data_IF_909996409765
#
_entry.id   IF_909996409765
#
_cell.length_a   1.000
_cell.length_b   1.000
_cell.length_c   1.000
_cell.angle_alpha   90.00
_cell.angle_beta   90.00
_cell.angle_gamma   90.00
#
_symmetry.space_group_name_H-M   'P 1'
#
loop_
_entity.id
_entity.type
_entity.pdbx_description
1 polymer ?
#
# COMPACT_ATOMS: atom_id res chain seq x y z
N UNK A 1 -12.62 36.20 -117.86
CA UNK A 1 -13.96 37.07 -117.84
C UNK A 1 -15.01 36.82 -117.37
N UNK A 2 -15.09 35.97 -116.32
CA UNK A 2 -16.55 35.75 -115.64
C UNK A 2 -16.83 36.25 -114.23
N UNK A 3 -17.63 36.87 -113.93
CA UNK A 3 -18.79 37.12 -113.92
C UNK A 3 -19.33 35.62 -112.79
N UNK A 4 -20.38 35.90 -111.79
CA UNK A 4 -20.89 36.90 -111.12
C UNK A 4 -22.06 36.03 -110.03
N UNK A 5 -22.49 37.15 -109.02
CA UNK A 5 -23.93 36.74 -107.94
C UNK A 5 -23.56 35.90 -107.11
N UNK A 6 -23.68 36.60 -105.53
CA UNK A 6 -24.95 36.98 -105.09
C UNK A 6 -25.91 36.27 -104.28
N UNK A 7 -26.26 36.35 -103.20
CA UNK A 7 -26.29 36.83 -101.81
C UNK A 7 -27.09 36.29 -100.57
N UNK A 8 -27.07 36.50 -99.48
CA UNK A 8 -27.77 36.12 -97.89
C UNK A 8 -27.48 35.35 -97.13
N UNK A 9 -27.26 35.49 -96.04
CA UNK A 9 -27.77 35.89 -94.61
C UNK A 9 -27.51 36.52 -93.71
N UNK A 10 -27.68 37.90 -93.54
CA UNK A 10 -27.34 38.69 -92.05
C UNK A 10 -26.81 38.16 -90.79
N UNK A 11 -25.84 38.98 -90.79
CA UNK A 11 -24.77 39.64 -89.66
C UNK A 11 -26.02 40.03 -88.62
N UNK A 12 -25.90 39.95 -87.11
CA UNK A 12 -25.31 41.00 -86.87
C UNK A 12 -25.24 40.79 -84.78
N UNK A 13 -24.52 41.03 -84.17
CA UNK A 13 -24.60 41.96 -82.73
C UNK A 13 -24.03 40.85 -81.96
N UNK A 14 -22.63 40.31 -81.42
CA UNK A 14 -22.63 39.75 -80.07
C UNK A 14 -22.83 40.86 -78.96
N UNK A 15 -23.36 39.51 -77.77
CA UNK A 15 -24.38 40.37 -76.79
C UNK A 15 -23.33 40.93 -75.81
N UNK A 16 -22.59 42.10 -75.14
CA UNK A 16 -22.01 42.81 -73.85
C UNK A 16 -22.64 42.53 -72.30
N UNK A 17 -24.45 42.42 -72.85
CA UNK A 17 -25.65 42.46 -71.37
C UNK A 17 -25.17 41.12 -70.63
N UNK A 18 -25.16 40.06 -71.26
CA UNK A 18 -24.70 38.70 -70.42
C UNK A 18 -23.86 38.53 -69.02
N UNK A 19 -22.47 39.59 -69.46
CA UNK A 19 -21.88 39.36 -68.22
C UNK A 19 -22.23 40.50 -66.91
N UNK A 20 -22.86 41.21 -67.58
CA UNK A 20 -23.22 42.40 -66.22
C UNK A 20 -24.42 41.36 -65.54
N UNK A 21 -25.56 40.59 -65.94
CA UNK A 21 -26.36 39.99 -65.31
C UNK A 21 -25.57 38.72 -64.69
N UNK A 22 -24.85 38.08 -65.05
CA UNK A 22 -24.07 37.20 -64.41
C UNK A 22 -23.72 37.65 -63.34
N UNK A 23 -22.72 38.65 -63.38
CA UNK A 23 -22.09 39.20 -61.87
C UNK A 23 -23.08 39.77 -61.05
N UNK A 24 -24.12 40.02 -61.55
CA UNK A 24 -25.42 40.42 -59.95
C UNK A 24 -26.06 39.39 -59.69
N UNK A 25 -25.88 38.27 -60.54
CA UNK A 25 -26.73 36.87 -60.22
C UNK A 25 -25.47 36.03 -59.20
N UNK A 26 -24.22 35.94 -60.02
CA UNK A 26 -23.40 35.57 -58.76
C UNK A 26 -23.24 35.62 -57.57
N UNK A 27 -22.83 37.41 -57.59
CA UNK A 27 -23.00 38.09 -56.00
C UNK A 27 -24.27 37.99 -55.48
N UNK A 28 -25.12 37.39 -55.57
CA UNK A 28 -26.50 37.50 -54.91
C UNK A 28 -26.53 38.60 -54.10
N UNK A 29 -27.48 39.29 -55.68
CA UNK A 29 -27.53 41.03 -55.29
C UNK A 29 -28.82 41.52 -54.07
N UNK A 30 -29.66 40.48 -54.18
CA UNK A 30 -30.80 40.33 -53.31
C UNK A 30 -30.07 40.02 -51.53
N UNK A 31 -29.53 39.20 -51.85
CA UNK A 31 -28.63 38.21 -50.42
C UNK A 31 -27.91 39.82 -49.79
N UNK A 32 -26.76 40.04 -50.64
CA UNK A 32 -25.86 40.77 -50.56
C UNK A 32 -26.91 42.56 -49.63
N UNK A 33 -27.97 42.74 -50.77
CA UNK A 33 -28.52 43.80 -50.11
C UNK A 33 -29.25 43.65 -48.83
N UNK A 34 -29.88 42.83 -49.04
CA UNK A 34 -30.88 42.45 -47.75
C UNK A 34 -29.64 42.36 -45.99
N UNK A 35 -28.24 41.29 -46.58
CA UNK A 35 -27.32 41.71 -45.37
C UNK A 35 -26.84 42.81 -45.20
N UNK A 36 -26.36 43.82 -46.42
CA UNK A 36 -26.10 44.96 -46.08
C UNK A 36 -27.12 45.72 -45.30
N UNK A 37 -28.33 45.72 -45.77
CA UNK A 37 -29.53 46.65 -44.96
C UNK A 37 -29.53 45.86 -43.45
N UNK A 38 -29.18 44.72 -43.14
CA UNK A 38 -29.61 44.18 -41.74
C UNK A 38 -28.13 44.64 -40.74
N UNK A 39 -27.26 44.91 -41.63
CA UNK A 39 -25.55 45.12 -40.96
C UNK A 39 -25.66 46.88 -40.56
N UNK A 40 -26.55 47.17 -41.84
CA UNK A 40 -26.78 49.00 -41.57
C UNK A 40 -27.62 49.06 -40.94
N UNK A 41 -28.66 48.63 -40.15
CA UNK A 41 -29.68 48.45 -39.32
C UNK A 41 -28.77 48.13 -37.73
N UNK A 42 -28.11 47.18 -38.25
CA UNK A 42 -27.26 46.86 -36.84
C UNK A 42 -26.21 47.98 -35.88
N UNK A 43 -25.40 48.67 -37.23
CA UNK A 43 -24.53 49.81 -37.18
C UNK A 43 -25.27 50.90 -36.53
N UNK A 44 -26.53 51.38 -37.40
CA UNK A 44 -27.52 52.43 -37.09
C UNK A 44 -27.71 52.10 -35.19
N UNK A 45 -27.99 51.36 -34.49
CA UNK A 45 -28.56 51.13 -33.47
C UNK A 45 -27.35 50.80 -32.75
N UNK A 46 -26.38 50.49 -32.87
CA UNK A 46 -24.93 50.55 -32.20
C UNK A 46 -24.43 52.22 -31.89
N UNK A 47 -24.59 52.55 -32.54
CA UNK A 47 -24.59 53.93 -32.82
C UNK A 47 -25.39 54.64 -32.72
N UNK A 48 -26.72 54.82 -32.36
CA UNK A 48 -28.10 55.27 -31.55
C UNK A 48 -28.00 55.08 -29.92
N UNK A 49 -28.16 53.80 -29.86
CA UNK A 49 -28.36 53.35 -28.38
C UNK A 49 -27.42 52.52 -27.69
N UNK A 50 -25.97 52.59 -28.27
CA UNK A 50 -24.60 52.06 -27.54
C UNK A 50 -24.79 50.34 -26.88
N UNK A 51 -23.67 49.87 -26.72
CA UNK A 51 -23.73 49.00 -26.43
C UNK A 51 -24.59 48.74 -25.07
N UNK A 52 -25.09 49.76 -24.51
CA UNK A 52 -26.02 50.10 -23.31
C UNK A 52 -27.26 49.16 -23.38
N UNK A 53 -27.77 49.20 -25.10
CA UNK A 53 -29.59 48.45 -25.39
C UNK A 53 -29.21 46.42 -25.30
N UNK A 54 -27.82 46.41 -26.02
CA UNK A 54 -27.17 44.70 -25.89
C UNK A 54 -27.23 44.38 -24.44
N UNK A 55 -26.63 45.40 -23.65
CA UNK A 55 -26.13 45.00 -22.21
C UNK A 55 -27.43 45.08 -21.30
N UNK A 56 -28.33 46.19 -21.99
CA UNK A 56 -30.02 46.13 -21.07
C UNK A 56 -30.56 44.73 -21.34
N UNK A 57 -30.17 43.74 -21.83
CA UNK A 57 -31.43 42.60 -22.77
C UNK A 57 -30.50 41.94 -21.85
N UNK A 58 -29.26 41.99 -21.13
CA UNK A 58 -28.88 41.06 -20.13
C UNK A 58 -29.12 41.04 -18.56
N UNK A 59 -29.34 42.25 -18.34
CA UNK A 59 -29.86 42.91 -17.13
C UNK A 59 -31.22 42.32 -16.60
N UNK A 60 -31.79 41.68 -17.64
CA UNK A 60 -33.13 40.37 -17.09
C UNK A 60 -32.74 39.55 -16.15
N UNK A 61 -31.54 38.96 -16.29
CA UNK A 61 -31.16 38.07 -15.22
C UNK A 61 -30.16 38.35 -14.74
N UNK A 62 -29.22 39.51 -14.67
CA UNK A 62 -28.91 39.34 -13.48
C UNK A 62 -28.08 41.47 -13.93
N UNK A 63 -27.90 42.70 -12.80
CA UNK A 63 -28.04 43.53 -12.91
C UNK A 63 -26.55 43.69 -13.45
N UNK A 64 -25.98 44.04 -14.73
CA UNK A 64 -24.62 44.17 -15.02
C UNK A 64 -23.85 45.44 -14.10
N UNK A 65 -24.44 46.16 -14.15
CA UNK A 65 -23.55 47.36 -13.51
C UNK A 65 -23.15 47.07 -11.70
N UNK A 66 -24.42 46.19 -11.55
CA UNK A 66 -23.95 45.29 -9.75
C UNK A 66 -22.78 44.69 -9.89
N UNK A 67 -23.02 43.74 -11.51
CA UNK A 67 -21.48 42.66 -11.20
C UNK A 67 -20.39 43.35 -11.24
N UNK A 68 -20.14 44.65 -12.08
CA UNK A 68 -18.92 45.39 -12.41
C UNK A 68 -18.47 46.04 -10.86
N UNK A 69 -19.13 46.30 -9.52
CA UNK A 69 -19.15 47.00 -8.44
C UNK A 69 -18.80 46.10 -7.42
N UNK A 70 -19.02 44.54 -7.69
CA UNK A 70 -18.94 44.27 -6.38
C UNK A 70 -18.24 42.90 -6.69
N UNK A 71 -16.58 42.44 -6.16
CA UNK A 71 -15.86 41.41 -6.48
C UNK A 71 -16.22 40.11 -6.56
N UNK A 72 -17.47 39.64 -5.70
CA UNK A 72 -18.38 38.32 -5.36
C UNK A 72 -19.85 38.50 -5.61
N UNK A 73 -20.45 38.55 -6.40
CA UNK A 73 -22.00 38.29 -6.06
C UNK A 73 -21.75 37.38 -5.87
N UNK A 74 -22.87 37.44 -4.11
CA UNK A 74 -24.03 37.10 -3.46
C UNK A 74 -24.54 35.62 -4.41
N UNK A 75 -24.52 34.71 -4.32
CA UNK A 75 -25.73 33.71 -4.92
C UNK A 75 -27.04 33.61 -4.06
N UNK A 76 -28.11 34.25 -4.68
CA UNK A 76 -29.34 34.54 -3.95
C UNK A 76 -30.17 33.32 -4.82
N UNK A 77 -30.97 32.63 -4.05
CA UNK A 77 -32.23 32.26 -4.53
C UNK A 77 -33.15 33.17 -5.02
N UNK A 78 -33.88 32.55 -6.02
CA UNK A 78 -34.92 32.95 -6.77
C UNK A 78 -36.31 32.95 -6.40
N UNK A 79 -36.75 33.73 -5.29
CA UNK A 79 -37.89 33.46 -5.28
C UNK A 79 -39.10 33.26 -6.72
N UNK A 80 -40.10 32.84 -6.35
CA UNK A 80 -41.36 32.24 -7.64
C UNK A 80 -41.55 33.70 -8.16
N UNK A 81 -41.97 34.78 -7.98
CA UNK A 81 -41.93 35.93 -7.84
C UNK A 81 -41.25 36.50 -8.99
N UNK A 82 -40.03 36.63 -8.24
CA UNK A 82 -38.74 36.98 -9.49
C UNK A 82 -38.59 36.19 -10.89
N UNK A 83 -38.98 34.80 -10.64
CA UNK A 83 -39.02 34.14 -11.92
C UNK A 83 -40.10 34.45 -12.94
N UNK A 84 -41.04 35.11 -12.34
CA UNK A 84 -42.40 35.58 -13.30
C UNK A 84 -42.03 36.94 -14.09
N UNK A 85 -41.15 37.67 -13.26
CA UNK A 85 -40.31 38.73 -13.56
C UNK A 85 -39.53 38.83 -14.60
N UNK A 86 -38.64 38.09 -14.75
CA UNK A 86 -37.73 37.46 -15.36
C UNK A 86 -38.61 37.14 -16.28
N UNK A 87 -39.18 35.81 -16.74
CA UNK A 87 -39.82 35.66 -17.84
C UNK A 87 -40.61 37.07 -18.51
N UNK A 88 -41.77 37.38 -17.95
CA UNK A 88 -42.26 38.95 -18.87
C UNK A 88 -41.46 39.57 -19.09
N UNK A 89 -39.95 40.24 -18.32
CA UNK A 89 -39.08 41.23 -18.70
C UNK A 89 -38.20 40.33 -19.89
N UNK A 90 -37.69 39.36 -20.63
CA UNK A 90 -37.43 38.57 -21.48
C UNK A 90 -38.28 38.95 -22.72
N UNK A 91 -39.60 38.37 -22.15
CA UNK A 91 -40.40 38.70 -23.67
C UNK A 91 -40.85 40.04 -24.05
N UNK A 92 -40.66 41.00 -23.05
CA UNK A 92 -40.46 42.06 -23.76
C UNK A 92 -39.09 42.72 -24.34
N UNK A 93 -38.31 42.28 -23.39
CA UNK A 93 -36.62 42.88 -24.50
C UNK A 93 -37.10 42.09 -25.75
N UNK A 94 -37.33 40.87 -25.94
CA UNK A 94 -37.42 40.06 -27.93
C UNK A 94 -38.35 40.82 -28.03
N UNK A 95 -39.62 41.15 -27.59
CA UNK A 95 -40.76 42.37 -28.41
C UNK A 95 -39.98 43.41 -29.00
N UNK A 96 -38.80 43.84 -28.11
CA UNK A 96 -38.23 45.35 -28.29
C UNK A 96 -37.34 45.10 -29.34
N UNK A 97 -36.47 44.00 -29.60
CA UNK A 97 -35.33 43.49 -30.35
C UNK A 97 -36.16 43.45 -31.76
N UNK A 98 -37.09 42.62 -31.85
CA UNK A 98 -37.56 42.51 -33.19
C UNK A 98 -38.27 43.53 -33.65
N UNK A 99 -38.52 44.65 -32.75
CA UNK A 99 -38.89 45.95 -33.38
C UNK A 99 -37.83 46.78 -34.14
N UNK A 100 -37.14 46.36 -33.25
CA UNK A 100 -35.55 47.18 -34.05
C UNK A 100 -34.73 46.63 -35.19
N UNK A 101 -34.39 45.74 -34.90
CA UNK A 101 -33.35 44.93 -35.75
C UNK A 101 -34.46 43.38 -36.70
N UNK A 102 -35.82 43.92 -36.54
CA UNK A 102 -36.32 43.00 -37.81
C UNK A 102 -36.80 41.71 -37.10
N UNK A 103 -37.56 41.04 -38.03
CA UNK A 103 -38.09 39.56 -37.00
C UNK A 103 -36.88 38.92 -37.52
N UNK A 104 -36.12 38.72 -38.21
CA UNK A 104 -34.89 37.70 -38.42
C UNK A 104 -33.91 37.62 -37.25
N UNK A 105 -33.59 39.31 -37.32
CA UNK A 105 -32.20 39.23 -35.96
C UNK A 105 -32.98 39.06 -34.58
N UNK A 106 -34.10 39.88 -34.45
CA UNK A 106 -34.58 39.63 -33.21
C UNK A 106 -35.48 38.46 -32.66
N UNK A 107 -36.25 37.84 -33.55
CA UNK A 107 -36.97 37.02 -33.50
C UNK A 107 -35.93 35.18 -33.19
N UNK A 108 -35.34 35.22 -34.25
CA UNK A 108 -34.82 34.46 -34.52
C UNK A 108 -32.96 33.94 -33.65
N UNK A 109 -32.38 35.07 -33.52
CA UNK A 109 -31.19 35.19 -33.00
C UNK A 109 -31.20 35.54 -31.76
N UNK A 110 -32.03 36.29 -30.82
CA UNK A 110 -32.02 36.94 -29.85
C UNK A 110 -33.09 36.28 -28.93
N UNK A 111 -34.25 35.69 -29.53
CA UNK A 111 -34.83 35.16 -28.82
C UNK A 111 -34.43 33.35 -28.94
N UNK A 112 -34.15 32.94 -29.39
CA UNK A 112 -33.64 31.33 -29.33
C UNK A 112 -32.45 31.48 -28.10
N UNK A 113 -31.66 31.83 -28.40
CA UNK A 113 -30.66 32.40 -27.49
C UNK A 113 -30.49 32.69 -25.85
N UNK A 114 -31.87 33.89 -25.80
CA UNK A 114 -32.61 34.02 -24.37
C UNK A 114 -33.17 32.46 -24.10
N UNK A 115 -33.96 31.94 -24.50
CA UNK A 115 -34.85 30.81 -24.46
C UNK A 115 -34.29 29.87 -24.22
N UNK A 116 -33.14 29.58 -25.06
CA UNK A 116 -32.46 28.46 -25.10
C UNK A 116 -31.63 28.40 -23.69
N UNK A 117 -30.78 29.77 -23.22
CA UNK A 117 -30.28 29.76 -22.24
C UNK A 117 -31.06 29.98 -20.59
N UNK A 118 -32.27 30.48 -20.88
CA UNK A 118 -33.41 30.72 -20.22
C UNK A 118 -33.77 29.33 -19.69
N UNK A 119 -34.17 27.97 -20.52
CA UNK A 119 -34.40 26.90 -20.00
C UNK A 119 -33.43 25.76 -19.63
N UNK A 120 -31.76 26.06 -20.65
CA UNK A 120 -31.04 25.40 -19.35
C UNK A 120 -30.91 25.81 -18.25
N UNK A 121 -31.08 27.23 -17.73
CA UNK A 121 -30.55 27.43 -16.94
C UNK A 121 -31.98 26.93 -15.84
N UNK A 122 -32.97 27.11 -16.36
CA UNK A 122 -34.14 26.58 -15.49
C UNK A 122 -34.28 25.24 -15.42
N UNK A 123 -33.77 23.76 -16.32
CA UNK A 123 -33.49 23.11 -16.28
C UNK A 123 -32.74 22.45 -15.30
N UNK A 124 -31.34 23.45 -15.10
CA UNK A 124 -29.83 23.21 -14.32
C UNK A 124 -30.09 23.17 -13.25
N UNK A 125 -31.25 24.40 -13.17
CA UNK A 125 -31.30 24.68 -10.88
C UNK A 125 -32.89 25.14 -10.52
N UNK A 126 -33.70 25.02 -11.33
CA UNK A 126 -34.80 24.85 -11.26
C UNK A 126 -35.38 23.53 -11.08
N UNK A 127 -35.53 23.09 -11.68
CA UNK A 127 -35.84 21.66 -12.21
C UNK A 127 -35.09 20.91 -10.83
N UNK A 128 -34.15 20.79 -10.82
CA UNK A 128 -33.30 20.56 -9.85
C UNK A 128 -33.76 20.93 -8.04
N UNK A 129 -33.69 22.05 -7.94
CA UNK A 129 -34.49 22.83 -6.86
C UNK A 129 -35.73 22.17 -6.53
N UNK A 130 -36.85 21.87 -7.69
CA UNK A 130 -37.89 21.77 -7.23
C UNK A 130 -38.36 20.21 -7.32
N UNK A 131 -37.25 18.99 -7.90
CA UNK A 131 -36.97 17.88 -7.56
C UNK A 131 -36.44 17.40 -6.41
N UNK A 132 -35.38 18.34 -5.48
CA UNK A 132 -35.59 18.19 -4.27
C UNK A 132 -36.32 18.82 -3.40
N UNK A 133 -37.59 19.96 -3.74
CA UNK A 133 -38.39 19.94 -2.51
C UNK A 133 -39.18 19.29 -2.52
N UNK A 134 -39.33 18.66 -3.90
CA UNK A 134 -40.57 17.59 -4.33
C UNK A 134 -40.46 16.48 -3.79
N UNK A 135 -39.48 15.74 -3.68
CA UNK A 135 -38.75 14.58 -3.54
C UNK A 135 -38.41 14.36 -1.84
N UNK A 136 -38.20 15.58 -1.16
CA UNK A 136 -38.06 15.69 0.16
C UNK A 136 -39.19 15.70 0.59
N UNK A 137 -40.03 16.29 0.10
CA UNK A 137 -41.77 16.21 0.81
C UNK A 137 -42.40 15.66 0.80
N UNK A 138 -42.58 14.95 -0.94
CA UNK A 138 -43.72 14.10 -1.16
C UNK A 138 -42.78 12.50 -1.57
N UNK A 139 -41.56 12.25 -1.52
CA UNK A 139 -41.06 11.23 -2.13
C UNK A 139 -40.81 11.14 -3.51
N UNK A 140 -39.70 10.68 -4.18
CA UNK A 140 -39.36 10.22 -5.52
C UNK A 140 -39.80 9.06 -5.79
N UNK A 141 -40.46 8.57 -7.19
CA UNK A 141 -40.28 7.39 -7.67
C UNK A 141 -39.86 7.39 -9.35
N UNK A 142 -38.91 6.78 -9.54
CA UNK A 142 -38.39 5.06 -9.01
C UNK A 142 -37.45 5.80 -7.54
N UNK A 143 -37.60 4.91 -7.07
CA UNK A 143 -36.00 5.61 -5.74
C UNK A 143 -34.93 4.89 -7.00
N UNK A 144 -33.80 6.15 -6.87
CA UNK A 144 -32.68 5.62 -6.90
C UNK A 144 -31.66 5.75 -5.59
N UNK A 145 -31.66 4.28 -5.04
CA UNK A 145 -31.15 3.92 -4.00
C UNK A 145 -30.08 3.47 -4.21
N UNK A 146 -29.08 4.22 -5.37
CA UNK A 146 -27.69 3.75 -5.65
C UNK A 146 -26.68 4.99 -5.15
N UNK A 147 -27.31 5.88 -4.25
CA UNK A 147 -26.47 6.88 -3.51
C UNK A 147 -26.34 6.56 -2.51
N UNK A 148 -27.76 5.65 -1.95
CA UNK A 148 -27.76 5.78 -0.20
C UNK A 148 -26.38 4.46 -0.12
N UNK A 149 -26.49 3.50 -1.00
CA UNK A 149 -25.81 2.29 -1.15
C UNK A 149 -24.09 2.93 -1.01
N UNK A 150 -24.34 3.57 -2.28
CA UNK A 150 -23.05 4.44 -2.41
C UNK A 150 -22.41 5.56 -1.10
N UNK A 151 -23.18 5.87 -0.32
CA UNK A 151 -23.02 6.52 0.94
C UNK A 151 -22.78 5.57 2.39
N UNK A 152 -23.41 4.13 1.85
CA UNK A 152 -23.22 3.55 2.99
C UNK A 152 -21.65 2.59 3.02
N UNK A 153 -21.26 2.97 1.64
CA UNK A 153 -19.63 2.21 1.60
C UNK A 153 -19.05 2.87 1.84
N UNK A 154 -18.76 4.12 2.58
CA UNK A 154 -17.93 5.20 2.81
C UNK A 154 -18.99 6.04 4.03
N UNK A 155 -19.96 5.23 5.17
CA UNK A 155 -20.32 5.91 6.67
C UNK A 155 -19.11 5.74 7.24
N UNK A 156 -18.49 5.06 7.72
CA UNK A 156 -17.18 5.61 8.78
C UNK A 156 -16.50 6.85 8.94
N UNK A 157 -16.21 7.19 7.16
CA UNK A 157 -15.75 8.62 7.05
C UNK A 157 -16.73 10.25 6.81
N UNK A 158 -17.98 9.77 6.32
CA UNK A 158 -18.93 10.48 5.67
C UNK A 158 -19.85 11.52 7.02
N UNK A 159 -19.69 12.81 7.25
CA UNK A 159 -20.90 13.76 8.23
C UNK A 159 -21.81 13.41 8.00
N UNK A 160 -22.64 13.02 9.21
CA UNK A 160 -23.99 12.82 9.23
C UNK A 160 -25.45 13.53 8.59
N UNK A 161 -24.47 14.68 8.65
CA UNK A 161 -25.49 16.43 8.28
C UNK A 161 -25.30 16.23 6.45
N UNK A 162 -23.99 16.10 5.99
CA UNK A 162 -23.89 15.88 4.80
C UNK A 162 -24.76 14.57 3.84
N UNK A 163 -24.38 13.66 4.63
CA UNK A 163 -25.31 12.49 4.03
C UNK A 163 -26.96 12.54 4.07
N UNK A 164 -27.10 13.43 5.27
CA UNK A 164 -28.96 13.79 5.45
C UNK A 164 -28.99 14.60 4.10
N UNK A 165 -27.90 15.84 4.17
CA UNK A 165 -28.75 16.48 2.83
C UNK A 165 -28.48 15.97 1.81
N UNK A 166 -28.40 14.96 1.34
CA UNK A 166 -28.22 14.05 0.07
C UNK A 166 -28.87 12.97 -0.17
N UNK A 167 -29.71 12.14 0.99
CA UNK A 167 -30.02 11.09 1.26
C UNK A 167 -31.63 11.62 1.40
N UNK A 168 -32.19 12.59 1.62
CA UNK A 168 -33.44 13.66 1.75
C UNK A 168 -33.91 13.58 0.57
N UNK A 169 -33.28 13.77 -0.47
CA UNK A 169 -34.46 13.95 -1.69
C UNK A 169 -34.07 12.29 -2.31
N UNK A 170 -33.28 11.50 -1.88
CA UNK A 170 -33.45 9.87 -2.61
C UNK A 170 -34.38 9.21 -1.97
N UNK A 171 -35.22 8.89 -3.12
CA UNK A 171 -36.19 7.74 -2.74
C UNK A 171 -37.27 8.34 -2.21
N UNK A 172 -38.83 7.48 -2.33
CA UNK A 172 -39.92 7.76 -1.60
C UNK A 172 -39.85 6.96 0.00
N UNK A 173 -38.99 6.34 0.05
CA UNK A 173 -39.51 4.88 1.08
C UNK A 173 -38.68 4.97 2.00
N UNK A 174 -38.74 5.63 3.16
CA UNK A 174 -37.24 5.52 4.33
C UNK A 174 -36.77 4.34 4.74
N UNK A 175 -37.43 3.12 4.76
CA UNK A 175 -37.09 1.83 4.99
C UNK A 175 -36.09 1.54 3.94
N UNK A 176 -36.54 1.63 2.58
CA UNK A 176 -35.20 1.36 1.40
C UNK A 176 -34.27 1.78 1.35
N UNK A 177 -34.39 3.27 1.80
CA UNK A 177 -32.65 3.98 2.15
C UNK A 177 -32.29 3.27 2.92
N UNK A 178 -32.61 2.69 4.38
CA UNK A 178 -32.39 2.31 5.54
C UNK A 178 -31.38 0.79 4.71
N UNK A 179 -32.18 0.24 3.95
CA UNK A 179 -31.81 -1.24 3.26
C UNK A 179 -30.57 -1.21 2.42
N UNK A 180 -30.62 -0.19 2.02
CA UNK A 180 -29.37 0.47 0.72
C UNK A 180 -28.68 1.18 1.51
N UNK A 181 -28.35 1.50 2.85
CA UNK A 181 -27.37 2.15 3.55
C UNK A 181 -26.77 1.14 4.51
N UNK A 182 -27.66 -0.09 5.28
CA UNK A 182 -27.24 -1.37 5.60
C UNK A 182 -26.14 -1.88 4.88
N UNK A 183 -26.53 -2.25 3.40
CA UNK A 183 -25.94 -3.26 2.50
C UNK A 183 -24.74 -2.49 1.97
N UNK A 184 -24.70 -0.93 1.64
CA UNK A 184 -23.27 -0.42 1.63
C UNK A 184 -22.22 -0.63 2.99
N UNK A 185 -23.14 -0.33 4.10
CA UNK A 185 -22.42 -0.55 4.85
C UNK A 185 -21.62 -2.05 5.21
N UNK A 186 -22.03 -3.17 5.15
CA UNK A 186 -21.94 -4.07 4.88
C UNK A 186 -21.01 -4.54 3.81
N UNK A 187 -20.63 -4.06 2.81
CA UNK A 187 -19.57 -4.05 1.44
C UNK A 187 -18.45 -3.30 1.99
N UNK A 188 -18.57 -2.45 2.82
CA UNK A 188 -17.35 -1.60 3.18
C UNK A 188 -16.81 -2.44 4.49
N UNK A 189 -17.33 -3.35 5.53
CA UNK A 189 -17.21 -4.74 6.50
C UNK A 189 -16.46 -4.98 6.15
N UNK A 190 -17.15 -6.12 4.65
CA UNK A 190 -16.54 -6.84 4.20
C UNK A 190 -14.85 -6.61 3.59
N UNK A 191 -15.17 -4.94 3.11
CA UNK A 191 -13.49 -5.17 2.67
C UNK A 191 -11.89 -4.20 3.47
N UNK A 192 -13.09 -3.73 4.93
CA UNK A 192 -11.94 -4.08 5.96
C UNK A 192 -11.42 -5.27 6.64
N UNK A 193 -12.12 -5.88 6.61
CA UNK A 193 -11.81 -7.40 7.37
C UNK A 193 -11.15 -8.08 6.47
N UNK A 194 -11.72 -8.52 5.22
CA UNK A 194 -10.60 -9.13 4.21
C UNK A 194 -9.26 -8.92 3.99
N UNK A 195 -9.36 -7.48 3.89
CA UNK A 195 -7.69 -7.08 4.02
C UNK A 195 -7.01 -7.25 5.08
N UNK A 196 -7.40 -7.68 6.50
CA UNK A 196 -6.89 -7.73 7.53
C UNK A 196 -6.69 -9.31 7.65
N UNK A 197 -7.74 -10.43 7.09
CA UNK A 197 -7.35 -11.62 6.99
C UNK A 197 -6.57 -11.94 6.38
N UNK A 198 -6.15 -11.06 5.10
CA UNK A 198 -5.09 -11.49 4.64
C UNK A 198 -3.71 -10.91 5.08
N UNK A 199 -3.86 -10.04 5.76
CA UNK A 199 -2.62 -9.97 6.40
C UNK A 199 -2.23 -10.69 7.48
N UNK A 200 -3.02 -10.93 8.54
CA UNK A 200 -2.71 -12.10 9.47
C UNK A 200 -2.21 -13.25 8.69
N UNK A 201 -3.07 -14.18 7.62
CA UNK A 201 -2.49 -15.24 6.96
C UNK A 201 -1.21 -15.19 6.13
N UNK A 202 -0.98 -13.75 5.78
CA UNK A 202 0.30 -14.00 5.39
C UNK A 202 1.37 -13.63 6.47
N UNK A 203 1.48 -13.05 7.23
CA UNK A 203 2.36 -13.02 8.42
C UNK A 203 2.50 -14.52 9.12
N UNK A 204 0.89 -15.28 9.46
CA UNK A 204 1.52 -16.68 9.75
C UNK A 204 2.18 -17.59 8.75
N UNK A 205 1.85 -16.93 7.24
CA UNK A 205 2.62 -18.02 6.37
C UNK A 205 3.91 -17.34 6.64
N UNK A 206 4.59 -16.37 6.79
CA UNK A 206 5.88 -15.48 6.89
C UNK A 206 6.40 -16.50 8.31
N UNK A 207 5.58 -16.38 9.57
CA UNK A 207 6.40 -17.20 10.61
C UNK A 207 6.46 -18.64 10.43
N UNK A 208 5.73 -19.62 9.25
CA UNK A 208 5.51 -20.88 9.18
C UNK A 208 7.25 -21.20 8.09
N UNK A 209 7.55 -20.06 7.71
CA UNK A 209 8.55 -19.85 6.21
C UNK A 209 9.67 -19.77 7.25
N UNK A 210 9.83 -18.83 8.00
CA UNK A 210 11.59 -18.62 9.06
C UNK A 210 11.23 -19.36 9.88
N UNK A 211 10.45 -19.93 10.66
CA UNK A 211 10.72 -21.04 10.76
C UNK A 211 11.56 -22.75 10.82
N UNK A 212 11.01 -22.59 9.54
CA UNK A 212 11.64 -23.96 8.46
C UNK A 212 12.84 -23.38 8.46
N UNK A 213 13.21 -22.11 8.50
CA UNK A 213 14.26 -21.56 7.46
C UNK A 213 15.63 -21.85 8.45
N UNK A 214 15.07 -21.09 9.89
CA UNK A 214 15.70 -21.28 10.79
C UNK A 214 16.23 -22.74 11.57
N UNK A 215 15.32 -23.79 11.47
CA UNK A 215 15.53 -24.91 12.00
C UNK A 215 16.26 -26.00 10.84
N UNK A 216 16.14 -25.46 9.38
CA UNK A 216 17.22 -26.16 8.65
C UNK A 216 18.47 -25.29 8.73
N UNK A 217 18.79 -24.04 9.12
CA UNK A 217 20.20 -23.62 9.67
C UNK A 217 20.40 -23.84 10.71
N UNK A 218 19.81 -24.32 11.92
CA UNK A 218 19.98 -25.24 12.79
C UNK A 218 20.79 -26.48 12.76
N UNK A 219 19.86 -27.22 11.81
CA UNK A 219 20.76 -28.85 11.47
C UNK A 219 21.81 -28.50 11.02
N UNK A 220 22.30 -27.46 9.68
CA UNK A 220 23.06 -27.15 9.44
C UNK A 220 24.11 -27.28 10.71
N UNK A 221 24.10 -26.31 11.08
CA UNK A 221 25.09 -25.60 12.54
C UNK A 221 25.41 -26.23 13.29
N UNK A 222 24.20 -27.56 13.44
CA UNK A 222 24.19 -29.27 14.58
C UNK A 222 25.73 -29.89 14.07
N UNK A 223 25.19 -29.85 12.28
CA UNK A 223 26.66 -30.80 11.76
C UNK A 223 27.65 -30.28 11.11
N UNK A 224 27.53 -29.19 11.58
CA UNK A 224 29.41 -28.32 11.30
C UNK A 224 29.86 -28.64 13.15
N UNK A 225 28.64 -28.26 14.17
CA UNK A 225 29.66 -28.54 14.98
C UNK A 225 30.38 -30.28 16.07
N UNK A 226 29.10 -30.74 14.99
CA UNK A 226 29.39 -32.66 15.59
C UNK A 226 30.94 -32.84 14.42
N UNK A 227 31.01 -32.60 13.65
CA UNK A 227 31.89 -32.52 12.43
C UNK A 227 33.53 -31.54 13.02
N UNK A 228 33.12 -30.67 14.10
CA UNK A 228 34.40 -30.06 15.28
C UNK A 228 34.86 -31.07 15.69
N UNK A 229 33.88 -31.54 16.75
CA UNK A 229 33.80 -32.16 17.93
C UNK A 229 34.61 -33.45 17.47
N UNK A 230 34.46 -34.10 16.47
CA UNK A 230 34.86 -35.26 16.27
C UNK A 230 36.58 -34.77 15.93
N UNK A 231 36.85 -33.92 15.39
CA UNK A 231 38.09 -33.51 14.92
C UNK A 231 38.96 -33.25 16.26
N UNK A 232 38.22 -32.19 17.18
CA UNK A 232 38.88 -31.87 18.27
C UNK A 232 39.11 -32.94 19.30
N UNK A 233 38.33 -34.29 18.84
CA UNK A 233 38.56 -35.32 19.79
C UNK A 233 39.49 -36.28 19.64
N UNK A 234 39.72 -36.40 18.22
CA UNK A 234 40.75 -36.96 17.23
C UNK A 234 41.97 -37.05 17.73
N UNK A 235 42.21 -34.90 17.84
CA UNK A 235 43.59 -34.53 18.34
C UNK A 235 43.75 -34.71 19.63
N UNK A 236 42.56 -34.75 20.51
CA UNK A 236 42.96 -34.83 21.90
C UNK A 236 43.91 -35.83 22.20
N UNK A 237 43.21 -36.96 21.48
CA UNK A 237 43.41 -38.13 21.66
C UNK A 237 45.10 -38.58 21.09
N UNK A 238 45.07 -38.01 19.76
CA UNK A 238 46.38 -38.20 19.65
C UNK A 238 47.52 -37.21 20.34
N UNK A 239 47.25 -36.23 21.06
CA UNK A 239 48.32 -34.98 21.63
C UNK A 239 48.34 -36.05 22.92
N UNK A 240 47.07 -37.29 23.53
CA UNK A 240 47.48 -37.94 24.61
C UNK A 240 48.33 -39.26 24.17
N UNK A 241 48.21 -39.46 23.48
CA UNK A 241 48.70 -40.79 22.50
C UNK A 241 50.55 -40.73 22.62
N UNK A 242 50.77 -39.10 22.25
CA UNK A 242 51.92 -38.65 22.22
C UNK A 242 52.72 -38.56 23.35
N UNK A 243 51.81 -37.68 24.61
CA UNK A 243 52.37 -37.50 25.51
C UNK A 243 52.81 -39.11 26.33
N UNK A 244 51.38 -39.76 26.26
CA UNK A 244 51.87 -41.11 27.44
C UNK A 244 53.27 -41.89 26.05
N UNK A 245 53.04 -41.82 24.85
CA UNK A 245 54.22 -42.82 24.17
C UNK A 245 56.17 -41.62 24.94
N UNK A 246 56.00 -40.53 24.96
CA UNK A 246 56.98 -39.67 25.11
C UNK A 246 57.55 -40.09 26.93
N UNK A 247 56.33 -40.42 27.55
CA UNK A 247 56.32 -40.90 28.98
C UNK A 247 57.27 -41.98 29.25
N UNK A 248 56.47 -42.86 28.64
CA UNK A 248 56.81 -44.50 28.65
C UNK A 248 57.95 -44.68 28.20
N UNK A 249 58.68 -43.95 26.66
CA UNK A 249 59.69 -44.12 26.34
C UNK A 249 60.88 -43.56 27.28
N UNK A 250 60.75 -43.00 28.26
CA UNK A 250 61.53 -42.52 29.36
C UNK A 250 61.75 -43.58 30.11
N UNK A 251 60.63 -43.76 30.63
CA UNK A 251 60.78 -44.74 31.65
C UNK A 251 61.56 -46.19 31.52
N UNK A 252 60.80 -46.80 30.24
CA UNK A 252 61.55 -47.94 29.65
C UNK A 252 62.66 -47.75 29.02
N UNK A 253 63.58 -46.67 29.12
CA UNK A 253 64.97 -46.48 28.57
C UNK A 253 65.44 -46.32 30.16
N UNK A 254 65.25 -45.72 31.32
CA UNK A 254 65.64 -45.97 32.49
C UNK A 254 65.47 -47.47 33.21
N UNK A 255 64.42 -47.91 33.02
CA UNK A 255 64.34 -49.41 33.32
C UNK A 255 65.86 -50.54 32.78
N UNK A 256 65.46 -50.38 31.15
CA UNK A 256 66.49 -51.16 30.85
C UNK A 256 67.91 -51.00 30.93
N UNK A 257 68.27 -49.26 31.09
CA UNK A 257 69.77 -49.11 31.72
C UNK A 257 70.06 -49.68 33.38
N UNK A 258 68.46 -49.52 34.35
CA UNK A 258 69.08 -49.84 34.98
C UNK A 258 69.27 -52.00 35.56
N UNK A 259 68.45 -52.23 34.52
CA UNK A 259 68.18 -53.86 34.17
C UNK A 259 70.01 -54.59 33.91
N UNK A 260 70.85 -53.54 32.96
CA UNK A 260 72.41 -53.88 32.38
C UNK A 260 72.87 -53.30 33.61
N UNK A 261 72.65 -52.43 34.47
CA UNK A 261 73.75 -52.56 35.85
C UNK A 261 73.37 -53.22 36.49
N UNK A 262 72.32 -54.06 36.83
CA UNK A 262 72.05 -54.74 37.82
C UNK A 262 72.56 -56.52 37.63
N UNK A 263 72.57 -56.67 35.97
CA UNK A 263 73.38 -57.56 35.64
C UNK A 263 74.62 -57.32 35.77
N UNK A 264 75.23 -56.08 34.92
CA UNK A 264 76.91 -55.46 35.55
C UNK A 264 77.49 -56.35 37.01
N UNK A 265 76.20 -55.76 38.00
CA UNK A 265 76.41 -56.41 39.78
C UNK A 265 76.52 -57.34 39.71
N UNK A 266 75.77 -58.34 39.27
CA UNK A 266 75.76 -59.88 39.16
C UNK A 266 77.39 -60.40 38.63
N UNK A 267 77.52 -60.33 37.75
CA UNK A 267 78.82 -60.49 37.32
C UNK A 267 80.11 -60.40 37.43
N UNK A 268 80.16 -59.06 38.06
CA UNK A 268 81.07 -58.60 39.11
C UNK A 268 81.08 -59.08 40.34
N UNK A 269 80.22 -59.32 40.98
CA UNK A 269 80.14 -59.90 42.11
C UNK A 269 80.44 -61.65 42.38
N UNK A 270 79.86 -62.17 41.25
CA UNK A 270 80.63 -63.56 41.08
C UNK A 270 81.69 -63.88 40.30
N UNK A 271 82.54 -62.54 39.67
CA UNK A 271 83.64 -63.16 39.07
C UNK A 271 85.24 -62.38 40.03
N UNK A 272 86.32 -63.73 40.50
CA UNK A 272 86.92 -63.34 41.45
C UNK A 272 87.88 -63.13 40.48
N UNK A 273 88.97 -62.01 41.39
CA UNK A 273 90.28 -61.91 41.01
C UNK A 273 91.40 -62.43 40.89
N UNK A 274 91.99 -62.99 39.74
CA UNK A 274 92.95 -64.37 40.15
C UNK A 274 94.04 -63.97 41.10
N UNK A 275 94.40 -62.61 41.34
CA UNK A 275 95.37 -62.27 41.40
C UNK A 275 95.32 -62.31 43.63
N UNK A 276 94.08 -61.98 43.66
CA UNK A 276 93.91 -61.69 45.65
C UNK A 276 92.60 -62.99 45.81
N UNK A 277 92.28 -64.24 44.69
CA UNK A 277 91.22 -65.07 45.50
C UNK A 277 89.89 -64.62 45.63
N UNK A 278 89.66 -63.29 45.65
CA UNK A 278 88.44 -62.79 46.21
C UNK A 278 87.59 -62.32 45.15
N UNK A 279 86.10 -61.91 45.51
CA UNK A 279 85.20 -61.12 44.34
C UNK A 279 85.67 -59.77 43.96
N UNK A 280 85.31 -59.75 43.27
CA UNK A 280 85.63 -57.76 42.03
C UNK A 280 84.98 -57.49 43.22
N UNK A 281 83.92 -57.41 43.63
CA UNK A 281 83.06 -56.42 44.49
C UNK A 281 82.58 -56.58 46.16
N UNK A 282 82.92 -56.43 47.22
CA UNK A 282 82.27 -57.29 48.64
C UNK A 282 80.80 -57.07 48.45
N UNK A 283 80.19 -58.43 49.13
CA UNK A 283 79.28 -58.33 49.76
C UNK A 283 78.79 -57.07 50.23
N UNK A 284 78.89 -56.19 51.28
CA UNK A 284 78.70 -54.98 51.78
C UNK A 284 78.20 -54.43 50.37
N UNK A 285 79.16 -53.94 49.88
CA UNK A 285 79.22 -52.99 48.34
C UNK A 285 77.84 -53.42 47.54
N UNK A 286 77.95 -54.67 47.30
CA UNK A 286 77.41 -55.44 46.81
C UNK A 286 75.75 -55.42 47.11
N UNK A 287 75.00 -55.52 48.21
CA UNK A 287 74.18 -55.28 49.12
C UNK A 287 73.60 -53.72 48.74
N UNK A 288 74.32 -53.07 49.11
CA UNK A 288 74.38 -51.19 48.95
C UNK A 288 73.76 -50.85 47.59
N UNK A 289 74.33 -51.44 46.71
CA UNK A 289 74.17 -51.00 45.31
C UNK A 289 72.89 -51.98 44.69
N UNK A 290 72.36 -52.91 44.97
CA UNK A 290 71.28 -53.72 44.93
C UNK A 290 70.22 -52.70 45.61
N UNK A 291 70.34 -52.29 46.90
CA UNK A 291 69.26 -51.43 47.98
C UNK A 291 69.20 -50.10 46.84
N UNK A 292 70.19 -49.06 46.09
CA UNK A 292 69.95 -47.86 45.64
C UNK A 292 69.32 -48.53 43.93
N UNK A 293 70.00 -49.32 43.31
CA UNK A 293 68.57 -50.32 42.23
C UNK A 293 67.55 -50.35 42.42
N UNK A 294 67.14 -50.86 43.29
CA UNK A 294 65.59 -51.45 43.56
C UNK A 294 65.14 -49.47 44.44
N UNK A 295 65.75 -48.88 44.66
CA UNK A 295 65.19 -47.29 45.06
C UNK A 295 65.02 -47.08 43.60
N UNK A 296 65.56 -46.45 42.88
CA UNK A 296 65.32 -46.14 41.93
C UNK A 296 64.29 -46.89 40.77
N UNK A 297 63.90 -48.31 40.94
CA UNK A 297 63.00 -48.65 40.10
C UNK A 297 61.85 -48.83 40.84
N UNK A 298 61.67 -48.46 42.46
CA UNK A 298 59.84 -47.83 43.04
C UNK A 298 60.03 -46.56 42.55
N UNK A 299 61.57 -45.49 42.15
CA UNK A 299 60.87 -43.98 41.71
C UNK A 299 60.64 -44.21 40.90
N UNK A 300 60.69 -44.88 39.52
CA UNK A 300 60.25 -45.20 38.28
C UNK A 300 59.02 -45.77 38.57
N UNK A 301 58.63 -46.37 39.32
CA UNK A 301 57.15 -46.91 39.42
C UNK A 301 55.96 -46.14 39.87
N UNK A 302 56.47 -45.05 40.42
CA UNK A 302 55.92 -44.01 41.19
C UNK A 302 55.77 -43.08 40.25
N UNK A 303 56.39 -42.78 39.23
CA UNK A 303 56.48 -41.72 38.39
C UNK A 303 55.73 -42.34 37.36
N UNK A 304 55.45 -43.75 36.65
CA UNK A 304 54.51 -44.66 35.83
C UNK A 304 53.16 -44.26 36.43
N UNK A 305 53.11 -43.87 37.75
CA UNK A 305 51.47 -43.75 38.71
C UNK A 305 51.23 -42.42 38.73
N UNK A 306 52.17 -41.99 38.36
CA UNK A 306 51.72 -40.62 38.65
C UNK A 306 51.50 -40.11 36.63
N UNK A 307 51.83 -40.55 35.90
CA UNK A 307 51.96 -40.10 34.42
C UNK A 307 50.23 -41.02 34.45
N UNK A 308 49.80 -41.89 35.11
CA UNK A 308 48.60 -42.47 34.89
C UNK A 308 47.53 -41.44 34.94
N UNK A 309 48.04 -41.30 36.85
CA UNK A 309 46.83 -40.31 37.41
C UNK A 309 46.99 -38.87 36.28
N UNK A 310 47.81 -38.36 35.90
CA UNK A 310 47.73 -37.07 34.98
C UNK A 310 46.66 -37.26 33.92
N UNK A 311 46.73 -38.56 32.74
CA UNK A 311 46.43 -38.56 31.85
C UNK A 311 44.90 -38.92 32.33
N UNK A 312 44.67 -39.57 33.18
CA UNK A 312 43.56 -39.51 33.83
C UNK A 312 42.53 -38.33 33.98
N UNK A 313 43.73 -37.46 34.67
CA UNK A 313 42.91 -36.18 34.56
C UNK A 313 42.60 -35.68 33.85
N UNK A 314 43.76 -35.37 32.30
CA UNK A 314 43.14 -34.62 31.25
C UNK A 314 41.70 -35.30 30.78
N UNK A 315 41.94 -36.35 30.58
CA UNK A 315 40.74 -37.16 30.20
C UNK A 315 39.11 -36.88 30.62
N UNK A 316 39.05 -36.86 31.96
CA UNK A 316 38.21 -36.31 32.36
C UNK A 316 38.13 -34.77 32.82
N UNK A 317 39.28 -33.89 31.93
CA UNK A 317 38.65 -32.31 31.94
C UNK A 317 38.53 -32.00 30.83
N UNK A 318 39.06 -33.07 29.98
CA UNK A 318 38.34 -32.85 28.46
C UNK A 318 37.11 -33.00 28.62
N UNK A 319 36.43 -34.23 28.98
CA UNK A 319 34.87 -34.31 29.04
C UNK A 319 33.91 -33.46 29.81
N UNK A 320 34.41 -33.13 30.60
CA UNK A 320 34.09 -31.55 31.43
C UNK A 320 34.19 -30.45 30.96
N UNK A 321 34.60 -30.36 29.86
CA UNK A 321 34.71 -28.87 28.60
C UNK A 321 33.99 -29.11 28.06
N UNK A 322 33.57 -30.50 27.34
CA UNK A 322 32.51 -30.82 26.30
C UNK A 322 31.76 -30.91 26.38
N UNK A 323 30.70 -31.22 27.77
CA UNK A 323 30.00 -31.18 28.76
C UNK A 323 29.22 -29.62 29.24
N UNK A 324 30.25 -28.72 29.21
CA UNK A 324 29.88 -27.24 29.24
C UNK A 324 29.34 -26.67 28.39
N UNK A 325 30.39 -27.36 27.28
CA UNK A 325 30.01 -26.41 25.53
C UNK A 325 28.76 -26.90 25.00
N UNK A 326 28.26 -28.63 25.33
CA UNK A 326 27.30 -29.48 25.06
C UNK A 326 25.95 -28.07 25.42
N UNK A 327 25.86 -27.61 26.79
CA UNK A 327 24.62 -27.39 27.69
C UNK A 327 24.62 -25.70 27.14
N UNK A 328 25.81 -25.22 27.25
CA UNK A 328 25.73 -23.92 26.78
C UNK A 328 25.29 -23.46 25.04
N UNK A 329 25.66 -24.66 24.25
CA UNK A 329 24.72 -24.76 22.81
C UNK A 329 23.35 -24.96 22.93
N UNK A 330 23.07 -25.91 23.88
CA UNK A 330 21.48 -26.07 23.76
C UNK A 330 20.77 -24.75 24.51
N UNK A 331 21.36 -24.49 25.73
CA UNK A 331 20.46 -23.29 25.97
C UNK A 331 20.79 -22.13 24.73
N UNK A 332 21.34 -21.42 24.45
CA UNK A 332 21.67 -20.35 23.40
C UNK A 332 20.40 -20.74 22.05
N UNK A 333 20.92 -21.96 21.78
CA UNK A 333 19.65 -22.00 20.15
C UNK A 333 18.45 -22.08 20.99
N UNK A 334 17.97 -23.23 22.53
CA UNK A 334 16.01 -22.67 23.04
C UNK A 334 16.31 -21.03 23.19
N UNK A 335 17.16 -20.10 23.55
CA UNK A 335 16.79 -19.25 24.03
C UNK A 335 16.75 -18.15 22.93
N UNK A 336 17.18 -18.49 21.50
CA UNK A 336 16.92 -17.82 20.14
C UNK A 336 15.95 -18.10 19.91
N UNK A 337 15.24 -19.56 19.79
CA UNK A 337 14.25 -19.79 19.16
C UNK A 337 13.01 -19.66 19.77
N UNK A 338 12.95 -19.35 20.82
CA UNK A 338 11.87 -18.55 22.12
C UNK A 338 11.98 -16.52 21.61
N UNK A 339 13.14 -16.20 21.77
CA UNK A 339 13.27 -15.19 21.27
C UNK A 339 12.72 -14.73 19.66
N UNK A 340 12.81 -15.52 18.99
CA UNK A 340 12.09 -15.76 17.52
C UNK A 340 10.68 -15.55 17.93
N UNK A 341 10.07 -16.73 18.02
CA UNK A 341 9.55 -16.97 18.74
C UNK A 341 7.91 -15.81 19.26
N UNK A 342 8.44 -14.90 20.46
CA UNK A 342 8.03 -14.33 20.94
C UNK A 342 7.71 -12.88 20.18
N UNK A 343 8.83 -12.81 19.36
CA UNK A 343 8.59 -11.47 18.19
C UNK A 343 7.81 -11.61 17.65
N UNK A 344 7.47 -13.04 16.74
CA UNK A 344 6.72 -12.82 16.04
C UNK A 344 5.66 -13.18 16.49
N UNK A 345 5.10 -13.59 17.84
CA UNK A 345 4.01 -13.66 18.36
C UNK A 345 3.55 -12.14 18.58
N UNK A 346 3.88 -11.57 18.98
CA UNK A 346 3.72 -10.19 19.61
C UNK A 346 3.24 -8.97 17.67
N UNK A 347 4.00 -9.43 16.93
CA UNK A 347 3.34 -8.85 15.46
C UNK A 347 1.94 -9.63 15.48
N UNK A 348 1.76 -10.63 15.15
CA UNK A 348 0.47 -11.36 15.44
C UNK A 348 -0.60 -10.97 16.22
N UNK A 349 -0.22 -10.84 17.28
CA UNK A 349 -1.35 -10.05 18.98
C UNK A 349 -1.55 -8.63 18.46
N UNK A 350 -0.57 -7.56 18.07
CA UNK A 350 -0.75 -6.69 17.19
C UNK A 350 -2.13 -6.84 16.39
N UNK A 351 -1.92 -7.28 15.36
CA UNK A 351 -2.63 -7.60 14.25
C UNK A 351 -3.66 -7.45 15.05
N UNK A 352 -4.09 -9.27 15.54
CA UNK A 352 -5.16 -9.46 16.47
C UNK A 352 -5.86 -7.96 17.07
N UNK A 353 -5.17 -7.25 18.29
CA UNK A 353 -5.78 -6.67 18.69
C UNK A 353 -6.09 -4.77 17.88
N UNK A 354 -5.75 -5.13 16.42
CA UNK A 354 -5.85 -3.82 15.88
C UNK A 354 -7.52 -3.91 14.79
N UNK A 355 -7.71 -5.24 15.10
CA UNK A 355 -8.79 -6.21 14.23
C UNK A 355 -10.15 -6.20 15.30
N UNK A 356 -9.49 -6.49 16.73
CA UNK A 356 -10.63 -6.53 17.93
C UNK A 356 -10.67 -4.98 18.31
N UNK A 357 -9.92 -4.39 17.95
CA UNK A 357 -10.26 -2.56 18.57
C UNK A 357 -10.87 -1.94 17.27
N UNK A 358 -11.47 -2.32 16.05
CA UNK A 358 -12.33 -1.57 15.11
C UNK A 358 -13.92 -1.38 15.87
N UNK A 359 -13.79 -0.41 16.43
CA UNK A 359 -15.07 0.14 17.01
C UNK A 359 -15.57 0.35 15.93
N UNK A 360 -15.90 0.74 14.36
CA UNK A 360 -16.12 1.14 13.25
C UNK A 360 -17.39 0.16 13.20
N UNK A 361 -17.91 -0.88 13.50
CA UNK A 361 -19.51 -1.61 13.45
C UNK A 361 -20.13 -0.79 14.23
N UNK A 362 -19.83 -0.44 15.52
CA UNK A 362 -21.08 0.37 16.31
C UNK A 362 -21.06 1.73 15.70
N UNK A 363 -20.07 2.55 15.68
CA UNK A 363 -20.73 3.79 15.06
C UNK A 363 -20.87 3.84 13.77
N UNK A 364 -20.82 2.49 12.74
CA UNK A 364 -21.02 2.85 11.48
C UNK A 364 -22.46 2.77 11.99
N UNK A 365 -23.17 1.61 12.75
CA UNK A 365 -24.71 0.79 13.80
C UNK A 365 -25.21 2.62 13.76
N UNK A 366 -24.69 3.14 14.48
CA UNK A 366 -25.16 4.96 15.15
C UNK A 366 -25.15 5.72 14.24
N UNK A 367 -24.34 5.68 13.31
CA UNK A 367 -24.68 6.91 11.95
C UNK A 367 -25.74 6.43 11.20
N UNK A 368 -26.00 5.08 10.76
CA UNK A 368 -26.86 4.76 10.25
C UNK A 368 -28.24 4.97 10.53
N UNK A 369 -28.55 4.81 12.05
CA UNK A 369 -29.51 4.97 13.22
C UNK A 369 -30.01 6.68 13.09
N UNK A 370 -29.01 7.33 13.07
CA UNK A 370 -28.64 9.04 13.31
C UNK A 370 -29.43 9.38 12.10
N UNK A 371 -28.94 9.14 10.95
CA UNK A 371 -28.95 9.05 9.39
C UNK A 371 -30.87 8.55 9.03
N UNK A 372 -31.30 7.75 9.53
CA UNK A 372 -32.50 6.98 9.33
C UNK A 372 -33.69 7.92 10.15
N UNK A 373 -33.39 8.40 11.08
CA UNK A 373 -34.05 8.98 12.27
C UNK A 373 -34.11 10.64 11.84
N UNK A 374 -32.91 11.09 11.11
CA UNK A 374 -33.07 12.51 10.33
C UNK A 374 -34.05 12.55 9.07
N UNK A 375 -33.58 11.57 8.92
CA UNK A 375 -34.70 11.82 7.20
C UNK A 375 -36.24 11.20 7.59
N UNK A 376 -36.54 10.43 8.73
CA UNK A 376 -37.88 10.37 9.15
C UNK A 376 -38.25 11.94 9.62
N UNK A 377 -37.45 12.66 10.58
CA UNK A 377 -37.58 14.05 10.98
C UNK A 377 -38.05 14.68 9.83
N UNK A 378 -37.19 15.00 8.84
CA UNK A 378 -37.52 15.55 7.78
C UNK A 378 -38.52 15.35 7.23
N UNK A 379 -39.06 14.66 6.53
CA UNK A 379 -40.53 13.57 5.93
C UNK A 379 -41.34 13.58 6.76
N UNK A 380 -41.49 13.72 8.06
CA UNK A 380 -42.95 13.59 8.99
C UNK A 380 -42.96 11.68 8.47
N UNK A 381 -42.38 10.91 7.83
CA UNK A 381 -43.13 9.79 8.35
C UNK A 381 -41.98 8.89 8.25
N UNK A 382 -42.50 7.22 8.53
CA UNK A 382 -41.41 6.41 8.86
C UNK A 382 -41.96 5.61 10.21
N UNK A 383 -41.53 4.73 10.30
CA UNK A 383 -42.30 3.56 11.57
C UNK A 383 -41.45 3.72 12.63
N UNK A 384 -41.38 3.64 13.71
CA UNK A 384 -41.33 4.03 15.73
C UNK A 384 -40.53 2.17 15.71
N UNK A 385 -39.13 2.37 15.69
CA UNK A 385 -38.43 1.87 15.76
C UNK A 385 -37.54 1.83 17.84
N UNK A 386 -38.43 2.70 18.09
CA UNK A 386 -37.48 3.07 19.85
C UNK A 386 -37.71 1.69 20.43
#
# INVERSE_FOLDING_TARGET
>A
MVSTNIVASALKSGKLPAIFEEIADFLGVKDVTEAASRYLRLQILKNTVGEKWVRDIFSVFENPDILVSLPKPKALPYHPKHISEIFYATLQKTVESSAYLGEEIGSECISEMLSEGLSSALESNYNAALQTILNVWRGALPPDLSVAQALGMRIDTVETKYATSILAPTSALPYTILEALVQGANNRIAQLYTNLDQSVINTLTIKNTYLISHLEALGQYLQLIINELIFDSQYFVERLENYVNLACGVILERLTARLDDLEALEVRHNTTDPSTGTSLIDDETYEVMLMEIQADVNGLSNTFNNVKTEVNNLINDYFTVVDEILDDAVTTVVEYMQLFENTVNAIINNEINAINNLMTIDDMKSKIKELYERIRAYRSCGFDYS
#
